data_IF_811939499025
#
_entry.id   IF_811939499025
#
_cell.length_a   1.000
_cell.length_b   1.000
_cell.length_c   1.000
_cell.angle_alpha   90.00
_cell.angle_beta   90.00
_cell.angle_gamma   90.00
#
_symmetry.space_group_name_H-M   'P 1'
#
loop_
_entity.id
_entity.type
_entity.pdbx_description
1 polymer ?
#
# COMPACT_ATOMS: atom_id res chain seq x y z
N UNK A 1 -19.13 22.51 -0.74
CA UNK A 1 -18.34 21.14 -0.30
C UNK A 1 -18.91 20.77 1.27
N UNK A 2 -19.83 19.30 1.17
CA UNK A 2 -20.21 18.98 2.55
C UNK A 2 -18.55 17.94 3.21
N UNK A 3 -18.68 18.30 4.35
CA UNK A 3 -17.53 17.62 5.05
C UNK A 3 -18.00 16.39 5.16
N UNK A 4 -17.87 15.29 4.60
CA UNK A 4 -18.93 13.89 5.13
C UNK A 4 -17.93 12.85 6.51
N UNK A 5 -17.02 13.52 6.90
CA UNK A 5 -16.07 13.03 7.63
C UNK A 5 -16.29 13.71 9.10
N UNK A 6 -17.64 14.68 9.33
CA UNK A 6 -17.14 15.40 10.57
C UNK A 6 -19.08 15.53 10.96
N UNK A 7 -19.07 15.52 12.26
CA UNK A 7 -20.45 15.34 12.79
C UNK A 7 -20.69 17.03 12.98
N UNK A 8 -21.91 17.07 13.37
CA UNK A 8 -22.57 18.83 13.61
C UNK A 8 -21.58 19.98 14.84
N UNK A 9 -21.08 18.71 15.66
CA UNK A 9 -20.19 19.38 16.44
C UNK A 9 -18.91 19.81 16.21
N UNK A 10 -18.34 19.38 14.86
CA UNK A 10 -16.87 19.30 14.25
C UNK A 10 -16.12 18.48 14.25
N UNK A 11 -16.82 17.37 14.95
CA UNK A 11 -15.80 16.05 15.51
C UNK A 11 -15.94 15.14 14.54
N UNK A 12 -14.81 14.20 14.74
CA UNK A 12 -14.41 13.39 13.57
C UNK A 12 -15.31 12.55 13.80
N UNK A 13 -16.05 11.70 12.33
CA UNK A 13 -17.00 10.55 12.43
C UNK A 13 -16.73 9.89 11.20
N UNK A 14 -16.30 8.73 11.46
CA UNK A 14 -16.84 7.43 10.21
C UNK A 14 -18.13 7.76 9.81
N UNK A 15 -17.97 7.55 7.83
CA UNK A 15 -19.17 7.59 7.42
C UNK A 15 -20.06 6.26 7.20
N UNK A 16 -20.88 7.03 7.82
CA UNK A 16 -21.83 4.86 7.46
C UNK A 16 -22.37 4.95 5.64
N UNK A 17 -22.16 3.60 5.67
CA UNK A 17 -22.17 2.95 4.42
C UNK A 17 -23.03 1.88 4.00
N UNK A 18 -23.84 1.90 4.93
CA UNK A 18 -25.13 0.98 5.85
C UNK A 18 -25.55 0.73 4.31
N UNK A 19 -26.46 1.84 3.58
CA UNK A 19 -26.95 2.33 2.69
C UNK A 19 -26.11 1.93 1.24
N UNK A 20 -25.61 2.01 1.15
CA UNK A 20 -24.17 1.32 0.13
C UNK A 20 -24.46 0.30 -0.98
N UNK A 21 -24.87 -0.01 -1.93
CA UNK A 21 -24.85 -1.55 -2.33
C UNK A 21 -23.61 -2.02 -2.20
N UNK A 22 -23.34 -3.29 -1.85
CA UNK A 22 -21.98 -4.13 -2.12
C UNK A 22 -21.76 -4.31 -3.78
N UNK A 23 -20.15 -4.03 -4.11
CA UNK A 23 -19.53 -4.08 -5.49
C UNK A 23 -18.29 -4.68 -5.22
N UNK A 24 -17.99 -5.13 -6.45
CA UNK A 24 -16.52 -5.75 -6.45
C UNK A 24 -15.69 -4.72 -6.64
N UNK A 25 -14.57 -4.59 -5.87
CA UNK A 25 -13.60 -3.81 -5.93
C UNK A 25 -11.82 -4.03 -6.40
N UNK A 26 -11.57 -3.54 -6.88
CA UNK A 26 -10.04 -3.52 -6.83
C UNK A 26 -9.03 -2.26 -7.09
N UNK A 27 -7.67 -2.21 -6.51
CA UNK A 27 -7.09 -1.15 -6.45
C UNK A 27 -5.86 -1.46 -6.61
N UNK A 28 -4.65 -0.56 -6.90
CA UNK A 28 -3.29 -0.82 -7.22
C UNK A 28 -2.32 0.38 -7.00
N UNK A 29 -1.69 0.50 -6.39
CA UNK A 29 -0.64 1.66 -6.06
C UNK A 29 0.86 0.80 -6.12
N UNK A 30 1.72 1.88 -6.23
CA UNK A 30 2.86 2.04 -6.11
C UNK A 30 3.65 2.75 -5.34
N UNK A 31 5.00 2.16 -5.04
CA UNK A 31 6.13 3.28 -4.55
C UNK A 31 7.19 2.88 -4.91
N UNK A 32 8.59 3.71 -4.73
CA UNK A 32 9.78 3.19 -4.86
C UNK A 32 10.41 3.54 -3.33
N UNK A 33 11.55 2.43 -3.20
CA UNK A 33 12.56 3.11 -2.38
C UNK A 33 14.42 3.22 -3.00
N UNK A 34 14.78 4.12 -3.04
CA UNK A 34 16.01 4.86 -3.72
C UNK A 34 17.09 4.20 -2.73
N UNK A 35 17.76 3.46 -3.28
CA UNK A 35 19.63 2.68 -2.48
C UNK A 35 20.04 2.94 -3.74
N UNK A 36 21.21 2.83 -3.42
CA UNK A 36 22.69 2.58 -3.97
C UNK A 36 22.81 0.84 -4.64
N UNK A 37 23.28 1.03 -5.57
CA UNK A 37 23.14 0.01 -6.45
C UNK A 37 23.83 -1.39 -6.16
N UNK A 38 25.07 -1.21 -5.40
CA UNK A 38 25.56 -2.29 -4.76
C UNK A 38 24.62 -2.81 -3.38
N UNK A 39 23.58 -1.98 -2.57
CA UNK A 39 22.57 -2.47 -2.02
C UNK A 39 21.82 -3.00 -2.67
N UNK A 40 21.30 -2.43 -3.93
CA UNK A 40 19.89 -3.38 -4.93
C UNK A 40 20.60 -4.72 -5.04
N UNK A 41 22.26 -4.82 -5.91
CA UNK A 41 22.43 -6.29 -6.27
C UNK A 41 22.30 -7.50 -4.98
N UNK A 42 22.62 -7.21 -3.54
CA UNK A 42 22.91 -7.93 -2.35
C UNK A 42 21.31 -7.95 -2.01
N UNK A 43 20.78 -7.26 -1.94
CA UNK A 43 18.99 -7.58 -2.05
C UNK A 43 18.50 -9.08 -2.97
N UNK A 44 19.26 -8.72 -4.23
CA UNK A 44 18.49 -9.40 -5.40
C UNK A 44 19.44 -10.95 -5.42
N UNK A 45 20.80 -10.60 -4.66
CA UNK A 45 21.63 -12.23 -4.46
C UNK A 45 21.19 -12.55 -3.33
N UNK A 46 19.94 -12.03 -2.39
CA UNK A 46 19.99 -12.89 -1.19
C UNK A 46 21.50 -12.72 -0.49
N UNK A 47 22.09 -11.92 -0.25
CA UNK A 47 23.46 -12.02 0.75
C UNK A 47 23.17 -10.49 1.54
N UNK A 48 22.08 -10.27 1.94
CA UNK A 48 21.58 -9.53 3.47
C UNK A 48 21.73 -10.15 4.27
N UNK A 49 22.23 -9.96 5.40
CA UNK A 49 22.53 -10.89 7.14
C UNK A 49 21.21 -11.17 7.23
N UNK A 50 20.56 -10.52 7.03
CA UNK A 50 18.88 -10.34 7.93
C UNK A 50 18.08 -11.32 7.08
N UNK A 51 18.12 -12.17 5.79
CA UNK A 51 17.72 -12.82 4.99
C UNK A 51 17.31 -12.33 3.80
N UNK A 52 15.88 -13.01 3.15
CA UNK A 52 15.34 -12.46 2.04
C UNK A 52 14.47 -11.45 2.18
N UNK A 53 15.17 -10.19 1.87
CA UNK A 53 14.46 -9.02 1.99
C UNK A 53 13.32 -8.44 1.36
N UNK A 54 13.11 -9.03 0.05
CA UNK A 54 11.94 -9.06 -0.46
C UNK A 54 10.88 -9.65 0.01
N UNK A 55 10.96 -11.31 -0.16
CA UNK A 55 10.19 -12.12 1.13
C UNK A 55 9.64 -11.42 2.22
N UNK A 56 10.32 -10.92 3.00
CA UNK A 56 10.07 -10.38 4.79
C UNK A 56 9.28 -9.27 4.03
N UNK A 57 9.65 -8.43 2.96
CA UNK A 57 8.63 -7.03 2.71
C UNK A 57 7.29 -7.93 2.00
N UNK A 58 7.06 -8.61 1.23
CA UNK A 58 5.84 -8.90 0.56
C UNK A 58 5.06 -9.20 1.53
N UNK A 59 5.17 -10.23 2.23
CA UNK A 59 4.61 -10.87 3.80
C UNK A 59 3.91 -9.52 4.95
N UNK A 60 5.04 -8.79 5.07
CA UNK A 60 4.68 -7.54 5.80
C UNK A 60 3.77 -6.50 5.31
N UNK A 61 3.86 -6.62 3.80
CA UNK A 61 3.26 -5.35 2.80
C UNK A 61 1.26 -6.02 3.19
N UNK A 62 1.52 -7.59 2.88
CA UNK A 62 0.10 -8.53 3.15
C UNK A 62 -0.48 -8.25 4.45
N UNK A 63 0.75 -8.20 5.33
CA UNK A 63 -0.18 -7.80 6.93
C UNK A 63 -0.55 -6.25 6.57
N UNK A 64 0.35 -5.76 6.64
CA UNK A 64 -0.24 -4.06 6.56
C UNK A 64 -1.73 -4.21 6.15
N UNK A 65 -1.84 -4.60 4.36
CA UNK A 65 -2.85 -4.28 4.24
C UNK A 65 -4.55 -5.03 4.58
N UNK A 66 -3.87 -5.56 5.46
CA UNK A 66 -5.70 -6.38 6.14
C UNK A 66 -5.44 -5.95 7.92
N UNK A 67 -4.43 -4.74 8.16
CA UNK A 67 -4.32 -3.76 9.26
C UNK A 67 -4.78 -2.69 8.85
N UNK A 68 -4.82 -2.03 7.77
CA UNK A 68 -5.33 -0.61 7.45
C UNK A 68 -6.40 0.04 8.03
N UNK A 69 -7.43 -0.72 8.29
CA UNK A 69 -8.13 0.25 10.23
C UNK A 69 -8.36 0.08 10.99
N UNK A 70 -6.82 -0.07 11.32
CA UNK A 70 -6.48 -0.05 12.83
C UNK A 70 -5.53 0.73 12.59
N UNK A 71 -5.06 1.40 11.55
CA UNK A 71 -4.09 2.29 11.44
C UNK A 71 -4.47 4.11 10.69
N UNK A 72 -5.46 3.72 10.33
CA UNK A 72 -6.28 5.11 9.51
C UNK A 72 -7.61 5.29 10.19
N UNK A 73 -7.77 6.05 11.07
CA UNK A 73 -8.80 6.28 11.45
C UNK A 73 -10.16 6.23 11.04
N UNK A 74 -10.29 6.63 10.01
CA UNK A 74 -11.53 6.56 9.59
C UNK A 74 -11.30 5.82 8.23
N UNK A 75 -10.95 5.02 8.26
CA UNK A 75 -11.24 3.55 7.48
C UNK A 75 -11.85 2.14 7.58
N UNK A 76 -13.05 1.79 7.03
CA UNK A 76 -13.78 0.32 7.27
C UNK A 76 -12.61 -1.09 7.17
N UNK A 77 -13.44 -1.51 8.21
CA UNK A 77 -13.07 -2.37 7.81
C UNK A 77 -13.62 -3.43 6.65
N UNK A 78 -12.64 -3.58 5.81
CA UNK A 78 -12.98 -4.54 4.33
C UNK A 78 -12.64 -6.08 4.31
N UNK A 79 -13.25 -6.44 3.52
CA UNK A 79 -13.00 -7.98 3.32
C UNK A 79 -12.63 -8.40 2.15
N UNK A 80 -11.53 -8.73 2.46
CA UNK A 80 -9.93 -8.49 1.19
C UNK A 80 -9.93 -10.18 0.50
N UNK A 81 -10.46 -10.12 -1.06
CA UNK A 81 -10.79 -11.60 -1.14
C UNK A 81 -9.56 -11.74 -1.41
N UNK A 82 -8.06 -11.18 -2.23
CA UNK A 82 -7.17 -11.21 -2.82
C UNK A 82 -5.99 -10.39 -2.35
N UNK A 83 -4.96 -10.38 -2.29
CA UNK A 83 -3.92 -9.65 -2.74
C UNK A 83 -2.73 -9.94 -3.49
N UNK A 84 -1.63 -9.00 -3.90
CA UNK A 84 -0.82 -9.38 -4.98
C UNK A 84 0.32 -8.27 -4.42
N UNK A 85 1.23 -8.48 -3.68
CA UNK A 85 2.87 -7.16 -4.01
C UNK A 85 4.06 -8.15 -5.09
N UNK A 86 4.42 -7.47 -5.65
CA UNK A 86 5.64 -7.49 -6.78
C UNK A 86 6.40 -6.42 -6.44
N UNK A 87 7.77 -6.60 -6.78
CA UNK A 87 8.95 -5.94 -6.96
C UNK A 87 10.05 -5.71 -7.93
N UNK A 88 10.04 -4.46 -8.73
CA UNK A 88 10.60 -4.73 -9.71
C UNK A 88 11.60 -3.64 -9.50
N UNK A 89 13.11 -4.08 -9.58
CA UNK A 89 14.44 -3.72 -10.11
C UNK A 89 14.64 -2.55 -10.88
N UNK A 90 15.01 -1.43 -9.95
CA UNK A 90 15.38 -0.37 -11.26
C UNK A 90 17.34 -0.02 -10.71
N UNK A 91 17.55 0.87 -11.82
CA UNK A 91 19.07 1.07 -11.36
C UNK A 91 19.62 1.65 -10.36
N UNK A 92 18.36 2.39 -9.73
CA UNK A 92 18.50 3.85 -8.66
C UNK A 92 17.68 3.02 -7.49
N UNK A 93 16.86 2.06 -7.71
CA UNK A 93 16.02 1.51 -6.22
C UNK A 93 15.35 0.12 -6.96
N UNK A 94 14.35 -0.08 -5.97
CA UNK A 94 13.11 -1.01 -5.82
C UNK A 94 11.86 -0.09 -6.30
N UNK A 95 11.06 -0.68 -6.73
CA UNK A 95 9.56 -0.26 -6.93
C UNK A 95 9.22 -1.68 -6.25
N UNK A 96 7.86 -1.55 -5.34
CA UNK A 96 6.57 -1.93 -4.92
C UNK A 96 5.41 -1.54 -5.81
N UNK A 97 4.98 -2.67 -5.99
CA UNK A 97 3.53 -3.14 -6.88
C UNK A 97 2.53 -3.66 -5.57
N UNK A 98 1.38 -2.71 -5.11
CA UNK A 98 0.37 -3.48 -4.52
C UNK A 98 -0.96 -3.72 -5.05
N UNK A 99 -1.46 -5.10 -5.09
CA UNK A 99 -2.83 -4.71 -5.62
C UNK A 99 -3.28 -5.69 -4.79
N UNK A 100 -5.32 -5.34 -4.50
CA UNK A 100 -6.29 -6.05 -3.92
C UNK A 100 -7.31 -5.92 -4.70
N UNK A 101 -8.43 -7.22 -4.15
CA UNK A 101 -9.46 -7.21 -4.28
C UNK A 101 -10.48 -7.64 -3.58
N UNK A 102 -11.67 -6.60 -2.94
CA UNK A 102 -12.67 -7.08 -2.21
C UNK A 102 -14.05 -7.16 -2.71
N UNK A 103 -14.88 -7.20 -1.80
CA UNK A 103 -16.20 -7.10 -1.85
C UNK A 103 -16.83 -6.12 -1.20
N UNK A 104 -17.38 -5.05 -1.44
CA UNK A 104 -18.36 -3.85 -0.19
C UNK A 104 -18.44 -2.68 -0.72
N UNK A 105 -18.71 -1.81 0.49
CA UNK A 105 -19.52 -0.75 0.55
C UNK A 105 -18.50 0.51 0.86
N UNK A 106 -17.56 0.03 0.49
CA UNK A 106 -16.08 1.25 0.45
C UNK A 106 -14.89 1.07 -0.54
N UNK A 107 -14.46 1.85 -0.70
CA UNK A 107 -12.91 1.61 -1.33
C UNK A 107 -11.97 0.65 -1.01
N UNK A 108 -11.12 0.18 -1.69
CA UNK A 108 -9.74 -0.32 -0.90
C UNK A 108 -8.12 0.32 -1.32
N UNK A 109 -8.74 1.23 -2.09
CA UNK A 109 -7.76 2.39 -2.02
C UNK A 109 -6.37 1.83 -0.71
N UNK A 110 -6.95 2.73 0.34
CA UNK A 110 -5.57 2.78 1.36
C UNK A 110 -4.97 1.57 2.04
N UNK A 111 -5.61 0.21 1.79
CA UNK A 111 -5.15 -1.10 2.09
C UNK A 111 -3.87 -0.81 0.85
N UNK A 112 -4.21 -1.15 -0.38
CA UNK A 112 -3.02 -1.34 -1.19
C UNK A 112 -1.86 0.09 -0.99
N UNK A 113 -2.31 0.77 -0.76
CA UNK A 113 -1.03 2.16 -0.17
C UNK A 113 -0.82 1.99 1.05
N UNK A 114 -1.05 1.80 2.37
CA UNK A 114 -0.73 0.57 3.34
C UNK A 114 0.18 -0.20 2.88
N UNK A 115 0.11 -1.02 2.47
CA UNK A 115 0.89 -2.38 2.05
C UNK A 115 2.09 -1.65 1.38
N UNK A 116 1.72 -0.88 0.45
CA UNK A 116 3.00 -0.56 -0.11
C UNK A 116 4.11 0.42 0.65
N UNK A 117 3.65 1.10 1.41
CA UNK A 117 3.86 2.03 2.65
C UNK A 117 4.68 0.53 3.75
N UNK A 118 4.49 -0.28 3.95
CA UNK A 118 5.18 -1.49 5.09
C UNK A 118 6.17 -2.11 4.34
N UNK A 119 5.49 -2.42 3.16
CA UNK A 119 6.57 -2.96 2.20
C UNK A 119 7.77 -2.26 1.62
N UNK A 120 8.12 -0.86 1.58
CA UNK A 120 9.15 -0.59 1.54
C UNK A 120 9.94 0.16 2.66
N UNK A 121 8.95 0.33 3.57
CA UNK A 121 9.69 0.37 5.17
C UNK A 121 10.29 -0.99 5.89
N UNK A 122 9.99 -1.93 5.29
CA UNK A 122 10.43 -3.57 5.75
C UNK A 122 11.87 -2.91 4.69
N UNK A 123 11.92 -2.97 3.58
CA UNK A 123 13.35 -2.95 2.63
C UNK A 123 14.09 -1.93 3.37
N UNK A 124 13.98 -0.73 4.27
CA UNK A 124 14.51 -0.12 4.77
C UNK A 124 15.68 -0.78 5.76
N UNK A 125 14.08 -1.30 7.04
CA UNK A 125 14.47 -1.83 8.14
C UNK A 125 16.05 -2.81 7.61
N UNK A 126 15.90 -3.77 6.70
CA UNK A 126 16.33 -4.62 6.35
C UNK A 126 17.80 -4.51 6.08
N UNK A 127 18.17 -3.56 4.89
CA UNK A 127 19.22 -2.85 4.26
C UNK A 127 20.21 -1.73 5.51
N UNK A 128 19.11 -0.94 5.80
CA UNK A 128 19.59 0.23 6.67
C UNK A 128 21.31 -0.22 6.92
N UNK A 129 21.48 -1.02 7.90
CA UNK A 129 22.93 -1.67 8.12
C UNK A 129 23.92 -1.00 7.18
N UNK A 130 23.94 -1.67 5.98
CA UNK A 130 24.74 -0.84 4.72
C UNK A 130 24.35 0.23 4.31
N UNK A 131 23.33 0.66 4.33
CA UNK A 131 22.90 1.97 3.21
C UNK A 131 21.74 2.47 4.32
N UNK A 132 22.08 3.42 4.51
CA UNK A 132 21.09 4.62 5.31
C UNK A 132 20.58 5.61 4.83
N UNK A 133 21.00 6.53 3.93
CA UNK A 133 20.71 7.12 2.29
C UNK A 133 19.41 6.78 2.08
N UNK A 134 19.13 5.41 2.01
CA UNK A 134 17.95 5.05 1.07
C UNK A 134 16.38 6.15 1.50
N UNK A 135 15.62 6.40 0.60
CA UNK A 135 14.63 7.46 0.75
C UNK A 135 13.53 6.60 -0.33
N UNK A 136 12.38 6.36 0.08
CA UNK A 136 10.98 5.71 0.12
C UNK A 136 10.35 7.13 -0.31
N UNK A 137 9.84 7.21 -1.72
CA UNK A 137 9.53 8.12 -2.30
C UNK A 137 8.00 7.39 -3.28
N UNK A 138 7.62 8.50 -3.97
CA UNK A 138 6.79 8.00 -4.95
C UNK A 138 5.42 6.85 -4.51
N UNK A 139 5.17 7.17 -3.64
CA UNK A 139 3.23 6.44 -3.31
C UNK A 139 2.71 6.92 -3.93
N UNK A 140 1.90 6.28 -4.70
CA UNK A 140 0.75 6.90 -5.64
C UNK A 140 -0.47 5.82 -5.85
N UNK A 141 -1.07 5.77 -5.68
CA UNK A 141 -2.33 5.16 -5.99
C UNK A 141 -2.65 4.80 -7.91
N UNK A 142 -2.35 4.09 -8.52
CA UNK A 142 -2.62 3.93 -10.07
C UNK A 142 -3.39 3.93 -10.60
N UNK A 143 -4.61 2.97 -10.00
CA UNK A 143 -5.67 2.41 -10.66
C UNK A 143 -6.70 1.67 -9.22
N UNK A 144 -7.82 2.55 -9.34
CA UNK A 144 -9.37 1.64 -9.19
C UNK A 144 -10.10 1.49 -10.00
N UNK A 145 -11.14 0.51 -9.51
CA UNK A 145 -12.38 0.05 -10.07
C UNK A 145 -13.66 0.08 -9.23
N UNK A 146 -14.73 -0.12 -9.39
CA UNK A 146 -15.70 0.16 -8.92
C UNK A 146 -16.37 1.39 -7.64
N UNK A 147 -17.25 1.11 -7.19
CA UNK A 147 -17.84 1.67 -6.35
C UNK A 147 -18.21 3.35 -7.07
N UNK A 148 -19.30 4.23 -6.39
CA UNK A 148 -19.71 5.51 -6.77
C UNK A 148 -19.08 6.21 -7.98
N UNK A 149 -17.75 6.12 -6.83
CA UNK A 149 -17.23 7.22 -8.12
C UNK A 149 -16.54 7.01 -8.96
N UNK A 150 -16.63 5.52 -9.90
CA UNK A 150 -16.71 5.19 -10.94
C UNK A 150 -15.04 4.80 -10.90
N UNK A 151 -14.25 4.26 -11.78
CA UNK A 151 -13.26 3.73 -12.20
C UNK A 151 -11.88 4.68 -12.47
N UNK A 152 -10.61 4.50 -11.61
CA UNK A 152 -9.69 5.87 -12.14
C UNK A 152 -8.67 5.28 -12.67
N UNK A 153 -7.75 5.34 -13.45
CA UNK A 153 -6.69 4.89 -13.78
C UNK A 153 -5.44 6.24 -13.80
N UNK A 154 -4.10 6.22 -13.32
CA UNK A 154 -3.55 7.65 -13.34
C UNK A 154 -3.12 7.39 -14.66
N UNK A 155 -2.94 8.50 -15.53
CA UNK A 155 -2.31 9.14 -16.85
C UNK A 155 -1.07 9.18 -16.61
N UNK A 156 0.14 9.13 -16.88
CA UNK A 156 1.42 9.56 -16.55
C UNK A 156 1.59 10.72 -16.58
#
# INVERSE_FOLDING_TARGET
MEFTHFNEAGLAKMVDVSDKKTTSRYAQANGKILMKSNTIEKVYANEMKKGNVLAVAQIAGIMALKQTANLIPMAHNINILGSDINFIKHEDGIECICEAKCEGNTGIEMEVIIGVNIALATIYDMCKAVDKDMVISEIKLLEKTGGKSGNYKRSE
#
